data_IF_624016225532
#
_entry.id   IF_624016225532
#
_cell.length_a   1.000
_cell.length_b   1.000
_cell.length_c   1.000
_cell.angle_alpha   90.00
_cell.angle_beta   90.00
_cell.angle_gamma   90.00
#
_symmetry.space_group_name_H-M   'P 1'
#
loop_
_entity.id
_entity.type
_entity.pdbx_description
1 polymer ?
#
# COMPACT_ATOMS: atom_id res chain seq x y z
N UNK A 1 49.23 -28.89 10.34
CA UNK A 1 49.28 -26.89 10.35
C UNK A 1 48.36 -26.97 9.34
N UNK A 2 48.33 -28.00 8.06
CA UNK A 2 48.03 -27.67 6.90
C UNK A 2 46.12 -27.96 7.35
N UNK A 3 45.61 -28.96 7.99
CA UNK A 3 44.45 -29.66 8.09
C UNK A 3 43.42 -28.08 8.53
N UNK A 4 43.74 -27.52 9.76
CA UNK A 4 43.03 -26.14 9.94
C UNK A 4 43.07 -25.27 9.59
N UNK A 5 43.56 -24.95 8.39
CA UNK A 5 43.32 -24.01 7.83
C UNK A 5 42.55 -24.03 6.37
N UNK A 6 42.10 -25.33 6.15
CA UNK A 6 41.27 -25.87 5.41
C UNK A 6 39.79 -25.53 5.95
N UNK A 7 39.64 -25.79 6.89
CA UNK A 7 38.99 -25.92 8.12
C UNK A 7 37.92 -24.85 8.24
N UNK A 8 39.05 -23.69 8.30
CA UNK A 8 38.45 -21.77 8.95
C UNK A 8 38.09 -21.20 7.12
N UNK A 9 38.72 -21.48 6.17
CA UNK A 9 38.86 -21.09 4.92
C UNK A 9 37.14 -21.78 4.66
N UNK A 10 37.06 -23.24 4.54
CA UNK A 10 35.63 -23.84 4.48
C UNK A 10 34.30 -23.40 5.10
N UNK A 11 34.46 -22.58 6.39
CA UNK A 11 33.66 -22.10 7.56
C UNK A 11 33.71 -20.63 7.02
N UNK A 12 34.61 -20.04 6.45
CA UNK A 12 34.22 -18.82 5.76
C UNK A 12 33.53 -18.66 4.86
N UNK A 13 33.53 -19.63 3.60
CA UNK A 13 33.23 -19.59 2.49
C UNK A 13 31.79 -19.89 2.59
N UNK A 14 31.56 -20.69 4.00
CA UNK A 14 29.91 -21.15 3.99
C UNK A 14 29.06 -19.91 4.64
N UNK A 15 29.68 -19.04 5.51
CA UNK A 15 29.16 -17.71 6.06
C UNK A 15 29.12 -16.85 4.58
N UNK A 16 30.19 -16.75 4.08
CA UNK A 16 29.49 -15.55 2.90
C UNK A 16 28.68 -16.19 2.25
N UNK A 17 28.29 -17.18 1.83
CA UNK A 17 27.39 -18.03 1.20
C UNK A 17 25.93 -17.91 1.65
N UNK A 18 25.93 -18.14 2.94
CA UNK A 18 24.73 -17.50 3.72
C UNK A 18 24.34 -15.98 3.59
N UNK A 19 25.41 -15.06 4.09
CA UNK A 19 24.75 -13.84 3.50
C UNK A 19 24.49 -13.42 2.55
N UNK A 20 25.18 -13.87 1.29
CA UNK A 20 25.09 -13.93 -0.07
C UNK A 20 23.26 -14.18 -0.84
N UNK A 21 22.93 -15.38 0.18
CA UNK A 21 21.40 -15.62 0.25
C UNK A 21 20.44 -15.42 0.88
N UNK A 22 20.79 -14.80 1.82
CA UNK A 22 19.74 -13.66 2.37
C UNK A 22 19.48 -12.65 2.23
N UNK A 23 21.07 -11.82 1.36
CA UNK A 23 21.13 -10.69 0.92
C UNK A 23 19.95 -10.64 -0.82
N UNK A 24 20.28 -11.89 -1.12
CA UNK A 24 19.36 -12.16 -2.55
C UNK A 24 18.17 -12.21 -1.98
N UNK A 25 17.62 -13.20 -1.06
CA UNK A 25 16.44 -13.04 -0.94
C UNK A 25 15.66 -12.23 -0.25
N UNK A 26 16.09 -11.05 0.42
CA UNK A 26 15.50 -9.63 1.09
C UNK A 26 15.52 -8.93 -0.01
N UNK A 27 16.57 -8.77 -1.22
CA UNK A 27 16.38 -8.28 -3.12
C UNK A 27 15.34 -8.89 -3.87
N UNK A 28 14.75 -10.00 -3.75
CA UNK A 28 13.94 -10.78 -4.49
C UNK A 28 12.34 -9.94 -3.79
N UNK A 29 12.68 -9.80 -2.66
CA UNK A 29 11.39 -9.52 -1.72
C UNK A 29 11.14 -8.06 -2.11
N UNK A 30 12.13 -7.17 -2.19
CA UNK A 30 11.74 -5.50 -2.79
C UNK A 30 11.71 -5.37 -3.83
N UNK A 31 11.92 -6.60 -4.62
CA UNK A 31 11.41 -6.03 -6.39
C UNK A 31 10.18 -6.74 -6.07
N UNK A 32 9.64 -7.78 -5.61
CA UNK A 32 8.35 -7.77 -5.59
C UNK A 32 7.28 -7.19 -4.95
N UNK A 33 7.99 -6.49 -4.27
CA UNK A 33 7.16 -5.46 -3.37
C UNK A 33 6.81 -4.18 -4.25
N UNK A 34 8.10 -3.31 -5.17
CA UNK A 34 7.72 -2.69 -6.15
C UNK A 34 7.05 -3.30 -7.35
N UNK A 35 6.94 -4.46 -8.20
CA UNK A 35 6.57 -4.64 -8.74
C UNK A 35 5.06 -4.94 -8.47
N UNK A 36 4.32 -5.20 -7.32
CA UNK A 36 3.19 -4.86 -6.83
C UNK A 36 2.81 -3.31 -6.94
N UNK A 37 3.49 -2.71 -6.09
CA UNK A 37 2.99 -1.34 -6.51
C UNK A 37 2.81 -0.65 -7.85
N UNK A 38 4.01 -1.36 -8.54
CA UNK A 38 3.72 -1.12 -10.31
C UNK A 38 2.38 -1.11 -10.78
N UNK A 39 2.20 -2.29 -10.33
CA UNK A 39 0.69 -2.80 -10.94
C UNK A 39 -0.58 -2.17 -10.43
N UNK A 40 -0.33 -1.96 -9.12
CA UNK A 40 -1.45 -1.03 -8.46
C UNK A 40 -1.23 0.40 -9.18
N UNK A 41 -0.54 1.06 -9.35
CA UNK A 41 -0.42 2.39 -10.63
C UNK A 41 -1.15 2.11 -11.72
N UNK A 42 -0.74 0.81 -12.00
CA UNK A 42 -1.16 0.87 -13.80
C UNK A 42 -2.75 0.47 -13.24
N UNK A 43 -3.16 -0.12 -12.71
CA UNK A 43 -4.73 -0.27 -12.45
C UNK A 43 -5.22 1.12 -11.89
N UNK A 44 -4.65 1.91 -10.89
CA UNK A 44 -5.01 3.37 -10.92
C UNK A 44 -4.88 4.35 -12.45
N UNK A 45 -4.43 4.15 -12.61
CA UNK A 45 -4.57 4.77 -14.28
C UNK A 45 -5.27 4.34 -15.32
N UNK A 46 -5.28 3.00 -15.19
CA UNK A 46 -6.65 2.62 -16.45
C UNK A 46 -7.80 3.03 -15.19
N UNK A 47 -7.77 3.18 -14.22
CA UNK A 47 -9.56 3.18 -13.71
C UNK A 47 -9.64 5.03 -13.89
N UNK A 48 -8.32 5.89 -13.54
CA UNK A 48 -8.45 6.97 -14.39
C UNK A 48 -8.90 7.28 -15.75
N UNK A 49 -8.17 6.57 -15.98
CA UNK A 49 -8.70 6.82 -17.82
C UNK A 49 -10.15 6.59 -18.07
N UNK A 50 -10.68 5.37 -17.46
CA UNK A 50 -11.99 5.11 -17.56
C UNK A 50 -12.94 5.86 -17.17
N UNK A 51 -12.35 6.31 -16.01
CA UNK A 51 -13.57 7.55 -15.61
C UNK A 51 -13.49 8.62 -15.97
N UNK A 52 -12.49 9.12 -16.75
CA UNK A 52 -11.77 10.23 -17.90
C UNK A 52 -12.83 10.17 -19.07
N UNK A 53 -12.74 8.82 -19.44
CA UNK A 53 -13.74 8.65 -20.74
C UNK A 53 -15.09 8.68 -20.63
N UNK A 54 -15.64 7.62 -19.27
CA UNK A 54 -17.33 8.08 -19.00
C UNK A 54 -17.60 9.60 -19.04
N UNK A 55 -16.81 10.35 -18.14
CA UNK A 55 -16.80 11.51 -18.09
C UNK A 55 -16.68 12.56 -19.62
N UNK A 56 -15.61 12.34 -20.81
CA UNK A 56 -15.63 12.75 -21.45
C UNK A 56 -17.05 12.26 -22.96
N UNK A 57 -17.74 10.71 -22.39
CA UNK A 57 -19.18 10.24 -23.07
C UNK A 57 -20.33 11.29 -22.53
N UNK A 58 -20.50 11.56 -21.05
CA UNK A 58 -21.44 12.60 -20.59
C UNK A 58 -21.35 14.10 -21.13
N UNK A 59 -20.28 14.28 -21.39
CA UNK A 59 -19.88 15.59 -22.10
C UNK A 59 -20.48 15.98 -23.29
N UNK A 60 -20.23 15.22 -24.37
CA UNK A 60 -20.60 14.76 -25.77
C UNK A 60 -21.95 14.80 -25.94
N UNK A 61 -22.43 14.57 -24.98
CA UNK A 61 -23.93 14.06 -25.16
C UNK A 61 -25.12 14.99 -24.24
N UNK A 62 -24.81 16.15 -23.44
CA UNK A 62 -25.33 17.05 -22.71
C UNK A 62 -24.58 18.59 -22.79
N UNK A 63 -24.76 19.78 -23.67
CA UNK A 63 -24.55 20.83 -24.21
C UNK A 63 -24.64 22.08 -22.66
N UNK A 64 -25.05 21.39 -21.60
CA UNK A 64 -25.00 22.29 -19.92
C UNK A 64 -24.59 22.25 -19.33
N UNK A 65 -23.12 23.04 -19.11
CA UNK A 65 -22.02 23.33 -18.19
C UNK A 65 -22.31 22.63 -17.01
N UNK A 66 -23.59 22.72 -16.44
CA UNK A 66 -23.61 21.87 -15.33
C UNK A 66 -23.97 20.31 -15.46
N UNK A 67 -23.95 19.92 -15.91
CA UNK A 67 -23.96 18.23 -16.52
C UNK A 67 -22.22 17.65 -16.14
N UNK A 68 -21.42 18.41 -16.48
CA UNK A 68 -19.79 18.24 -16.19
C UNK A 68 -19.54 17.94 -14.48
N UNK A 69 -20.37 19.67 -13.50
CA UNK A 69 -20.22 19.38 -12.49
C UNK A 69 -20.38 18.99 -11.58
N UNK A 70 -22.18 17.98 -11.82
CA UNK A 70 -22.47 17.19 -11.55
C UNK A 70 -22.10 15.90 -11.84
N UNK A 71 -21.58 15.49 -12.79
CA UNK A 71 -20.80 14.33 -12.58
C UNK A 71 -18.98 14.03 -12.22
N UNK A 72 -18.36 15.16 -11.77
CA UNK A 72 -17.71 15.41 -10.70
C UNK A 72 -17.26 15.66 -9.76
N UNK A 73 -19.01 15.89 -9.12
CA UNK A 73 -19.21 16.07 -8.00
C UNK A 73 -19.70 14.44 -7.39
N UNK A 74 -20.53 13.65 -8.38
CA UNK A 74 -20.82 12.26 -8.19
C UNK A 74 -19.48 11.18 -8.26
N UNK A 75 -18.29 11.83 -8.86
CA UNK A 75 -17.26 10.80 -8.91
C UNK A 75 -16.50 11.15 -8.03
N UNK A 76 -16.10 12.77 -7.25
CA UNK A 76 -15.75 13.28 -6.04
C UNK A 76 -16.12 12.38 -4.66
N UNK A 77 -17.83 12.68 -4.57
CA UNK A 77 -18.45 11.96 -3.72
C UNK A 77 -18.27 10.18 -3.24
N UNK A 78 -18.23 9.64 -4.52
CA UNK A 78 -18.07 8.11 -4.98
C UNK A 78 -16.45 7.74 -4.24
N UNK A 79 -15.82 8.75 -4.78
CA UNK A 79 -13.83 8.50 -4.07
C UNK A 79 -14.14 8.67 -2.80
N UNK A 80 -14.98 9.90 -1.84
CA UNK A 80 -14.59 9.86 -0.57
C UNK A 80 -15.53 8.69 0.00
N UNK A 81 -16.59 8.27 -0.60
CA UNK A 81 -17.41 7.44 0.31
C UNK A 81 -16.44 6.05 0.44
N UNK A 82 -15.90 5.91 -0.68
CA UNK A 82 -15.14 4.82 -0.70
C UNK A 82 -13.81 4.71 0.20
N UNK A 83 -12.83 5.86 0.51
CA UNK A 83 -12.13 6.24 1.13
C UNK A 83 -12.57 6.18 2.80
N UNK A 84 -13.84 6.22 3.06
CA UNK A 84 -14.33 6.42 4.68
C UNK A 84 -14.51 4.89 4.65
N UNK A 85 -14.58 4.37 4.07
CA UNK A 85 -14.64 2.94 4.16
C UNK A 85 -14.19 1.99 4.44
N UNK A 86 -12.67 2.52 3.61
CA UNK A 86 -11.47 2.04 3.43
C UNK A 86 -10.48 2.53 4.55
N UNK A 87 -10.73 3.47 5.34
CA UNK A 87 -10.33 4.06 6.47
C UNK A 87 -11.05 3.14 7.67
N UNK A 88 -11.81 2.91 7.54
CA UNK A 88 -12.91 2.36 8.45
C UNK A 88 -12.40 0.80 8.66
N UNK A 89 -12.41 0.12 7.85
CA UNK A 89 -11.47 -1.09 7.76
C UNK A 89 -10.23 -1.29 8.10
N UNK A 90 -9.66 -0.27 7.94
CA UNK A 90 -8.24 -0.45 8.02
C UNK A 90 -8.02 0.08 9.77
N UNK A 91 -9.08 0.69 10.51
CA UNK A 91 -9.41 1.16 12.28
C UNK A 91 -9.81 0.14 12.57
N UNK A 92 -10.49 -0.93 11.96
CA UNK A 92 -10.93 -2.14 12.61
C UNK A 92 -9.97 -2.95 12.75
N UNK A 93 -9.05 -2.80 11.75
CA UNK A 93 -8.01 -4.11 11.68
C UNK A 93 -6.92 -3.98 12.84
N UNK A 94 -6.74 -2.50 12.98
CA UNK A 94 -5.67 -1.98 13.77
C UNK A 94 -6.20 -2.44 15.24
N UNK A 95 -7.61 -1.87 15.37
CA UNK A 95 -8.31 -2.07 16.59
C UNK A 95 -8.09 -3.81 17.45
N UNK A 96 -8.46 -4.67 16.09
CA UNK A 96 -8.50 -5.89 16.79
C UNK A 96 -7.31 -6.58 16.79
N UNK A 97 -6.28 -6.19 16.27
CA UNK A 97 -4.73 -6.23 16.29
C UNK A 97 -3.19 -5.82 17.09
N UNK A 98 -3.89 -4.28 17.04
CA UNK A 98 -3.09 -3.62 18.08
C UNK A 98 -2.20 -2.83 17.07
N UNK A 99 -0.86 -3.80 16.09
CA UNK A 99 -0.44 -3.29 15.63
C UNK A 99 0.10 -3.78 14.54
N UNK A 100 -0.23 -2.90 12.97
CA UNK A 100 -0.12 -3.79 11.76
C UNK A 100 1.16 -2.91 10.80
N UNK A 101 1.47 -3.75 10.17
CA UNK A 101 2.16 -3.19 8.81
C UNK A 101 1.08 -3.56 7.88
N UNK A 102 1.84 -2.17 6.76
CA UNK A 102 0.79 -1.75 5.77
C UNK A 102 0.69 -3.16 4.68
N UNK A 103 1.76 -4.40 4.70
CA UNK A 103 1.70 -5.15 3.64
C UNK A 103 0.43 -6.19 4.50
N UNK A 104 0.27 -6.59 5.63
CA UNK A 104 -0.89 -7.23 6.71
C UNK A 104 -2.17 -6.52 6.34
N UNK A 105 -2.28 -5.27 6.41
CA UNK A 105 -3.42 -4.41 5.83
C UNK A 105 -3.85 -4.46 4.83
N UNK A 106 -2.73 -4.84 3.43
CA UNK A 106 -3.40 -4.99 2.12
C UNK A 106 -3.84 -6.59 2.42
N UNK A 107 -2.71 -7.37 3.21
CA UNK A 107 -4.00 -8.81 2.82
C UNK A 107 -5.32 -8.57 3.45
N UNK A 108 -5.14 -8.08 4.55
CA UNK A 108 -6.45 -8.12 5.05
C UNK A 108 -7.55 -7.61 4.93
N UNK A 109 -7.42 -6.24 3.68
CA UNK A 109 -8.50 -5.31 3.30
C UNK A 109 -8.70 -6.05 2.14
N UNK A 110 -8.37 -6.82 1.76
CA UNK A 110 -8.15 -6.57 -0.18
C UNK A 110 -7.33 -5.56 -0.59
N UNK A 111 -7.24 -4.32 0.00
CA UNK A 111 -7.03 -3.04 -0.77
C UNK A 111 -5.04 -2.79 -1.10
N UNK A 112 -4.68 -2.04 -2.18
CA UNK A 112 -3.60 -2.07 -2.48
C UNK A 112 -2.81 -0.94 -1.44
N UNK A 113 -1.54 -1.15 -1.36
CA UNK A 113 -0.68 -0.52 -0.24
C UNK A 113 -0.89 1.13 -0.20
N UNK A 114 -0.95 1.51 -1.93
CA UNK A 114 -1.17 2.92 -1.81
C UNK A 114 -2.56 3.32 -1.46
N UNK A 115 -3.40 2.50 -1.29
CA UNK A 115 -4.70 3.18 -0.81
C UNK A 115 -4.73 3.10 0.58
N UNK A 116 -4.16 2.11 1.23
CA UNK A 116 -4.05 1.68 2.92
C UNK A 116 -3.02 3.12 3.51
N UNK A 117 -1.89 3.12 2.58
CA UNK A 117 -1.36 4.51 3.06
C UNK A 117 -2.36 5.91 3.23
N UNK A 118 -2.96 5.81 1.87
CA UNK A 118 -3.67 7.22 2.00
C UNK A 118 -4.74 7.20 3.11
N UNK A 119 -5.41 6.05 2.95
CA UNK A 119 -6.40 5.87 4.64
C UNK A 119 -5.28 6.00 6.03
N UNK A 120 -4.67 5.24 5.95
CA UNK A 120 -3.48 5.58 7.42
C UNK A 120 -3.04 7.52 7.68
N UNK A 121 -2.43 7.51 6.60
CA UNK A 121 -2.34 9.82 6.30
C UNK A 121 -3.42 10.17 6.67
N UNK A 122 -5.31 9.61 6.17
CA UNK A 122 -5.74 10.59 6.65
C UNK A 122 -5.98 10.28 8.12
N UNK A 123 -6.25 8.69 8.49
CA UNK A 123 -6.41 8.39 10.01
C UNK A 123 -5.55 9.31 11.04
N UNK A 124 -4.17 9.63 10.26
CA UNK A 124 -3.35 10.41 11.15
C UNK A 124 -3.43 11.97 11.56
N UNK A 125 -4.17 12.25 10.36
CA UNK A 125 -4.71 13.76 10.06
C UNK A 125 -5.86 14.25 11.45
N UNK A 126 -6.51 13.17 11.69
CA UNK A 126 -7.51 12.74 12.47
C UNK A 126 -7.29 12.57 13.82
N UNK A 127 -5.90 12.18 13.85
CA UNK A 127 -4.89 11.58 15.29
C UNK A 127 -5.68 10.75 15.76
N UNK A 128 -6.32 9.44 14.96
CA UNK A 128 -7.07 8.21 15.23
C UNK A 128 -5.79 6.97 15.23
N UNK A 129 -4.50 7.56 14.27
CA UNK A 129 -3.51 6.57 14.40
C UNK A 129 -1.89 7.06 14.19
N UNK A 130 -0.98 6.96 14.52
CA UNK A 130 0.08 7.10 14.27
C UNK A 130 1.37 5.97 14.35
N UNK A 131 2.12 6.36 13.62
CA UNK A 131 3.14 5.65 12.91
C UNK A 131 3.92 5.26 13.85
N UNK A 132 4.43 4.03 14.31
CA UNK A 132 5.89 3.03 15.24
C UNK A 132 6.80 2.59 14.20
N UNK A 133 7.15 3.59 13.32
CA UNK A 133 8.02 3.52 12.67
C UNK A 133 7.46 2.25 11.17
N UNK A 134 7.99 0.77 11.54
CA UNK A 134 7.38 0.16 9.98
C UNK A 134 5.79 0.02 10.12
N UNK A 135 5.11 0.38 11.42
CA UNK A 135 4.26 -0.23 11.55
C UNK A 135 2.93 1.16 11.61
N UNK A 136 1.82 0.50 12.08
CA UNK A 136 1.05 1.37 12.33
C UNK A 136 0.11 1.02 13.60
N UNK A 137 -0.32 2.04 14.57
CA UNK A 137 -1.30 1.82 15.88
C UNK A 137 -2.56 2.63 16.17
N UNK A 138 -3.29 2.19 16.67
CA UNK A 138 -4.18 3.49 17.51
C UNK A 138 -3.59 4.13 18.30
N UNK A 139 -4.05 5.54 18.83
CA UNK A 139 -3.69 6.15 19.27
C UNK A 139 -4.13 5.96 20.88
N UNK A 140 -3.65 5.78 21.91
CA UNK A 140 -4.02 6.19 22.98
C UNK A 140 -4.83 6.88 23.51
N UNK A 141 -6.10 7.23 23.94
CA UNK A 141 -6.65 8.32 24.99
C UNK A 141 -6.02 8.30 25.96
N UNK A 142 -4.97 9.56 26.30
CA UNK A 142 -4.19 9.79 27.39
C UNK A 142 -5.59 10.08 28.69
#
# INVERSE_FOLDING_TARGET
>A
MATITLQIEQGQVSRFAQILQADYESLAKEIHEMEVKLEGMKDRAGSILSQIEQLKGHVTTSPERGGWKEAVNKLAQSQRISLEKLKQAVYDQLRSSGTLGVTELCERTGASSSSIYRALHALRDEKEVENAGREWQLVCPV
#
